data_IF_050452356401
#
_entry.id   IF_050452356401
#
_cell.length_a   1.000
_cell.length_b   1.000
_cell.length_c   1.000
_cell.angle_alpha   90.00
_cell.angle_beta   90.00
_cell.angle_gamma   90.00
#
_symmetry.space_group_name_H-M   'P 1'
#
loop_
_entity.id
_entity.type
_entity.pdbx_description
1 polymer ?
#
# COMPACT_ATOMS: atom_id res chain seq x y z
N UNK A 1 -1.16 28.00 -75.59
CA UNK A 1 -1.54 27.99 -74.37
C UNK A 1 -2.39 28.50 -73.62
N UNK A 2 -3.13 28.40 -73.25
CA UNK A 2 -4.83 29.76 -72.72
C UNK A 2 -3.86 29.89 -71.40
N UNK A 3 -4.45 31.40 -71.08
CA UNK A 3 -4.13 31.59 -69.66
C UNK A 3 -4.87 30.96 -68.62
N UNK A 4 -6.25 30.52 -68.94
CA UNK A 4 -6.48 29.36 -68.59
C UNK A 4 -5.84 27.52 -67.99
N UNK A 5 -5.03 27.39 -69.11
CA UNK A 5 -4.41 26.00 -68.69
C UNK A 5 -3.11 26.44 -67.70
N UNK A 6 -2.56 27.69 -68.39
CA UNK A 6 -1.54 27.91 -66.98
C UNK A 6 -2.13 28.30 -65.67
N UNK A 7 -3.39 28.87 -65.68
CA UNK A 7 -3.60 29.39 -63.83
C UNK A 7 -3.57 27.73 -63.46
N UNK A 8 -4.38 26.57 -64.50
CA UNK A 8 -4.45 25.16 -63.62
C UNK A 8 -3.47 24.33 -63.27
N UNK A 9 -2.03 24.77 -64.39
CA UNK A 9 -1.24 24.35 -64.06
C UNK A 9 -0.35 24.77 -62.46
N UNK A 10 -0.56 26.19 -62.70
CA UNK A 10 -0.29 26.96 -60.84
C UNK A 10 -0.96 26.63 -59.79
N UNK A 11 -2.13 26.41 -60.16
CA UNK A 11 -3.06 25.71 -58.80
C UNK A 11 -2.71 24.50 -58.80
N UNK A 12 -2.19 23.19 -59.69
CA UNK A 12 -1.79 22.12 -59.58
C UNK A 12 -0.73 21.73 -58.72
N UNK A 13 0.21 23.12 -59.21
CA UNK A 13 2.03 23.02 -58.32
C UNK A 13 1.73 23.32 -57.21
N UNK A 14 0.78 24.39 -57.21
CA UNK A 14 0.25 24.44 -55.76
C UNK A 14 -0.27 23.93 -54.34
N UNK A 15 -1.39 23.05 -54.96
CA UNK A 15 -1.87 21.96 -54.37
C UNK A 15 -1.01 21.13 -53.50
N UNK A 16 0.18 20.45 -54.93
CA UNK A 16 1.10 19.79 -54.29
C UNK A 16 1.90 19.61 -53.38
N UNK A 17 2.52 21.71 -53.80
CA UNK A 17 3.76 22.20 -52.30
C UNK A 17 2.74 22.19 -51.44
N UNK A 18 1.70 22.87 -50.86
CA UNK A 18 0.98 22.78 -49.87
C UNK A 18 0.58 20.98 -49.47
N UNK A 19 0.68 20.02 -50.23
CA UNK A 19 0.02 18.83 -49.56
C UNK A 19 1.70 18.57 -49.12
N UNK A 20 3.01 18.68 -49.80
CA UNK A 20 3.92 18.67 -49.56
C UNK A 20 4.37 19.06 -48.06
N UNK A 21 3.67 20.74 -47.48
CA UNK A 21 4.07 20.89 -46.56
C UNK A 21 3.60 20.32 -45.31
N UNK A 22 2.14 20.00 -45.82
CA UNK A 22 1.79 19.22 -44.67
C UNK A 22 1.84 17.84 -44.56
N UNK A 23 2.76 16.83 -45.13
CA UNK A 23 3.33 15.83 -45.01
C UNK A 23 4.68 15.98 -43.99
N UNK A 24 5.48 16.85 -44.64
CA UNK A 24 6.60 17.77 -43.95
C UNK A 24 6.14 18.33 -42.39
N UNK A 25 5.39 19.17 -42.23
CA UNK A 25 5.29 19.55 -40.91
C UNK A 25 4.37 18.12 -40.08
N UNK A 26 3.44 17.12 -40.50
CA UNK A 26 3.08 15.89 -39.64
C UNK A 26 4.45 15.44 -39.27
N UNK A 27 5.84 14.98 -40.53
CA UNK A 27 7.24 13.83 -40.37
C UNK A 27 7.46 15.05 -39.24
N UNK A 28 7.97 16.23 -38.93
CA UNK A 28 8.07 16.47 -37.64
C UNK A 28 7.68 16.99 -36.74
N UNK A 29 6.37 17.00 -36.94
CA UNK A 29 5.78 16.58 -35.40
C UNK A 29 5.74 15.04 -34.99
N UNK A 30 5.44 13.89 -35.77
CA UNK A 30 6.06 12.39 -35.36
C UNK A 30 7.11 12.53 -34.75
N UNK A 31 8.53 13.01 -35.46
CA UNK A 31 9.86 13.37 -35.34
C UNK A 31 10.25 13.75 -33.91
N UNK A 32 9.41 14.84 -33.41
CA UNK A 32 9.41 15.72 -32.54
C UNK A 32 9.07 14.89 -31.16
N UNK A 33 7.58 14.07 -31.34
CA UNK A 33 6.99 13.26 -30.39
C UNK A 33 7.80 11.68 -30.04
N UNK A 34 8.59 11.41 -31.43
CA UNK A 34 9.29 10.25 -30.89
C UNK A 34 10.89 10.50 -30.00
N UNK A 35 11.45 11.95 -30.20
CA UNK A 35 12.56 12.37 -29.58
C UNK A 35 12.33 12.70 -28.38
N UNK A 36 11.01 13.64 -27.78
CA UNK A 36 10.56 13.07 -26.60
C UNK A 36 10.38 11.65 -25.79
N UNK A 37 9.76 11.24 -27.08
CA UNK A 37 9.62 9.89 -26.02
C UNK A 37 10.65 8.80 -26.05
N UNK A 38 12.14 8.96 -26.57
CA UNK A 38 13.21 8.77 -26.28
C UNK A 38 14.15 9.15 -25.27
N UNK A 39 13.88 10.61 -25.28
CA UNK A 39 14.48 11.42 -24.03
C UNK A 39 13.99 11.01 -22.99
N UNK A 40 12.72 10.71 -22.39
CA UNK A 40 11.64 10.60 -21.62
C UNK A 40 12.16 9.32 -20.98
N UNK A 41 12.40 7.97 -21.78
CA UNK A 41 13.05 6.87 -22.03
C UNK A 41 14.11 6.70 -21.86
N UNK A 42 15.12 7.60 -21.88
CA UNK A 42 16.57 7.43 -21.53
C UNK A 42 16.51 8.24 -20.27
N UNK A 43 15.68 9.01 -19.80
CA UNK A 43 15.58 9.96 -18.34
C UNK A 43 15.57 8.52 -17.73
N UNK A 44 14.04 8.29 -17.53
CA UNK A 44 13.62 6.97 -16.94
C UNK A 44 14.63 5.99 -16.98
N UNK A 45 15.04 5.47 -17.32
CA UNK A 45 16.55 4.30 -17.05
C UNK A 45 17.69 5.41 -16.38
N UNK A 46 17.49 6.53 -16.80
CA UNK A 46 18.75 7.57 -15.88
C UNK A 46 18.28 7.51 -14.05
N UNK A 47 16.96 7.38 -14.06
CA UNK A 47 17.01 8.01 -13.10
C UNK A 47 16.34 6.35 -12.26
N UNK A 48 16.02 5.34 -12.81
CA UNK A 48 15.61 4.21 -11.96
C UNK A 48 17.11 3.73 -12.09
N UNK A 49 18.07 3.94 -12.21
CA UNK A 49 19.90 3.60 -11.87
C UNK A 49 20.21 4.56 -10.72
N UNK A 50 19.84 5.99 -10.70
CA UNK A 50 20.09 6.57 -9.83
C UNK A 50 20.60 6.07 -8.17
N UNK A 51 19.43 5.35 -7.72
CA UNK A 51 19.67 4.67 -6.31
C UNK A 51 20.50 3.86 -5.89
N UNK A 52 20.96 2.94 -6.87
CA UNK A 52 22.03 2.46 -6.98
C UNK A 52 23.36 2.66 -7.21
N UNK A 53 23.34 4.25 -8.19
CA UNK A 53 24.16 4.87 -8.32
C UNK A 53 25.15 5.27 -7.42
N UNK A 54 23.89 5.84 -5.65
CA UNK A 54 24.68 6.91 -4.92
C UNK A 54 24.70 6.17 -3.92
N UNK A 55 24.15 4.65 -4.06
CA UNK A 55 24.47 3.45 -3.47
C UNK A 55 26.12 3.06 -3.72
N UNK A 56 26.31 2.78 -4.79
CA UNK A 56 27.76 2.60 -5.22
C UNK A 56 28.48 4.10 -5.18
N UNK A 57 28.10 4.94 -5.27
CA UNK A 57 28.82 6.62 -5.06
C UNK A 57 29.49 6.54 -3.78
N UNK A 58 28.62 6.06 -2.79
CA UNK A 58 29.07 6.10 -1.12
C UNK A 58 29.89 4.72 -0.98
N UNK A 59 29.98 3.98 -1.61
CA UNK A 59 30.83 3.05 -1.54
C UNK A 59 31.81 3.21 -2.11
N UNK A 60 32.23 4.10 -3.19
CA UNK A 60 33.47 4.31 -3.98
C UNK A 60 34.03 5.93 -3.31
N UNK A 61 33.40 6.36 -2.70
CA UNK A 61 33.69 7.78 -2.30
C UNK A 61 34.32 7.76 -0.68
N UNK A 62 34.86 8.26 -0.53
CA UNK A 62 35.68 8.51 0.65
C UNK A 62 34.84 9.68 1.34
N UNK A 63 33.72 9.34 2.02
CA UNK A 63 33.20 10.12 2.66
C UNK A 63 33.46 10.73 3.87
N UNK A 64 34.33 10.16 4.95
CA UNK A 64 34.74 11.29 5.99
C UNK A 64 35.78 12.07 5.24
N UNK A 65 36.83 11.83 4.34
CA UNK A 65 37.41 13.14 3.49
C UNK A 65 36.53 13.95 3.33
N UNK A 66 35.55 14.07 1.84
CA UNK A 66 34.36 14.57 1.76
C UNK A 66 34.40 15.56 2.87
N UNK A 67 33.46 14.83 3.95
CA UNK A 67 33.05 15.40 5.28
C UNK A 67 34.36 16.42 5.88
N UNK A 68 35.48 16.22 6.21
CA UNK A 68 36.77 16.83 6.30
C UNK A 68 36.38 18.31 5.88
N UNK A 69 36.86 17.90 3.95
CA UNK A 69 37.21 19.23 2.83
C UNK A 69 35.94 20.03 3.23
N UNK A 70 34.42 19.56 3.62
CA UNK A 70 33.12 20.43 3.81
C UNK A 70 33.51 21.19 5.45
N UNK A 71 33.88 20.62 6.17
CA UNK A 71 34.12 20.88 7.45
C UNK A 71 35.39 22.02 7.81
N UNK A 72 36.27 22.04 7.03
CA UNK A 72 37.32 22.94 6.67
C UNK A 72 36.94 23.96 5.60
N UNK A 73 35.81 23.57 5.20
CA UNK A 73 34.69 24.74 3.99
C UNK A 73 36.22 24.75 2.91
N UNK A 74 36.69 23.80 2.67
CA UNK A 74 37.84 24.29 1.48
C UNK A 74 36.80 23.35 0.05
N UNK A 75 36.22 24.26 -0.73
CA UNK A 75 35.51 23.98 -1.86
C UNK A 75 36.67 23.59 -3.09
N UNK A 76 37.91 24.10 -3.00
CA UNK A 76 38.71 24.02 -4.01
C UNK A 76 39.53 23.00 -3.94
N UNK A 77 39.37 21.66 -3.20
CA UNK A 77 39.90 20.62 -2.85
C UNK A 77 39.23 19.48 -2.98
N UNK A 78 37.74 19.99 -3.34
CA UNK A 78 36.73 19.07 -3.80
C UNK A 78 36.99 18.76 -5.36
N UNK A 79 37.08 17.65 -5.73
CA UNK A 79 36.91 17.06 -7.15
C UNK A 79 35.65 17.35 -7.39
N UNK A 80 35.73 17.36 -8.82
CA UNK A 80 34.05 17.38 -9.62
C UNK A 80 33.21 16.32 -9.13
N UNK A 81 33.82 14.89 -8.94
CA UNK A 81 32.63 14.02 -8.85
C UNK A 81 32.27 14.21 -7.06
N UNK A 82 33.05 15.03 -5.99
CA UNK A 82 32.70 14.86 -5.34
C UNK A 82 31.93 16.26 -4.71
N UNK A 83 32.20 17.11 -5.67
CA UNK A 83 31.14 18.20 -5.61
C UNK A 83 29.45 17.63 -6.45
N UNK A 84 29.65 16.86 -7.15
CA UNK A 84 28.54 16.05 -7.32
C UNK A 84 27.94 15.31 -6.78
N UNK A 85 28.44 14.52 -5.72
CA UNK A 85 27.98 14.05 -4.77
C UNK A 85 27.20 14.39 -3.11
N UNK A 86 27.97 15.62 -2.59
CA UNK A 86 27.95 16.26 -1.75
C UNK A 86 26.08 16.22 -1.60
N UNK A 87 25.48 16.60 -2.30
CA UNK A 87 23.89 16.58 -1.99
C UNK A 87 23.34 15.51 -2.07
N UNK A 88 23.78 14.39 -2.38
CA UNK A 88 23.22 13.08 -2.00
C UNK A 88 24.21 12.46 -0.57
N UNK A 89 24.52 13.03 0.28
CA UNK A 89 24.76 13.15 1.65
C UNK A 89 24.39 14.35 2.04
N UNK A 90 23.18 15.12 2.47
CA UNK A 90 22.86 16.23 2.93
C UNK A 90 22.40 15.56 4.14
N UNK A 91 22.13 14.42 4.70
CA UNK A 91 21.68 13.44 5.78
C UNK A 91 23.33 14.13 6.78
N UNK A 92 24.56 13.93 6.52
CA UNK A 92 25.93 14.37 7.23
C UNK A 92 26.76 15.61 7.33
N UNK A 93 25.93 16.03 5.58
CA UNK A 93 26.60 17.42 5.85
C UNK A 93 25.47 18.35 6.80
N UNK A 94 24.16 18.09 7.07
CA UNK A 94 23.53 19.40 7.65
C UNK A 94 23.40 20.74 6.80
N UNK A 95 22.16 21.49 7.63
CA UNK A 95 21.85 22.33 6.54
C UNK A 95 22.88 23.36 6.73
N UNK A 96 23.74 24.15 7.41
CA UNK A 96 24.69 24.98 7.77
C UNK A 96 25.61 25.00 6.68
N UNK A 97 25.98 23.55 6.85
CA UNK A 97 27.04 23.31 5.78
C UNK A 97 26.42 23.21 4.27
N UNK A 98 25.51 22.56 3.99
CA UNK A 98 24.98 22.65 2.84
C UNK A 98 24.69 24.26 2.19
N UNK A 99 24.46 25.19 3.30
CA UNK A 99 24.31 26.75 2.68
C UNK A 99 25.50 26.74 2.44
N UNK A 100 26.20 26.75 2.97
CA UNK A 100 27.77 27.22 2.61
C UNK A 100 27.98 26.66 1.02
N UNK A 101 28.05 25.24 1.04
CA UNK A 101 28.12 25.06 0.03
C UNK A 101 27.54 25.54 -1.38
N UNK A 102 26.58 25.39 -1.15
CA UNK A 102 25.29 25.76 -2.58
C UNK A 102 25.94 27.02 -2.66
N UNK A 103 26.08 27.98 -1.65
CA UNK A 103 26.60 29.58 -1.88
C UNK A 103 28.12 29.22 -2.86
N UNK A 104 29.08 28.16 -2.81
CA UNK A 104 29.79 28.28 -3.49
C UNK A 104 29.81 26.99 -4.86
N UNK A 105 28.45 26.59 -4.92
CA UNK A 105 27.80 25.86 -6.07
C UNK A 105 26.40 25.42 -6.37
N UNK A 106 25.95 27.37 -6.99
CA UNK A 106 24.14 27.37 -6.52
C UNK A 106 23.66 25.75 -7.76
N UNK A 107 24.40 25.97 -8.84
CA UNK A 107 23.50 24.46 -9.81
C UNK A 107 23.79 23.05 -8.77
N UNK A 108 24.37 23.19 -7.84
CA UNK A 108 23.97 21.69 -6.91
C UNK A 108 23.03 21.99 -6.40
N UNK A 109 21.86 23.00 -6.53
CA UNK A 109 20.65 23.07 -5.55
C UNK A 109 19.30 21.96 -6.28
N UNK A 110 19.31 21.81 -7.72
CA UNK A 110 18.58 21.30 -7.89
C UNK A 110 18.80 19.84 -7.77
N UNK A 111 19.78 19.11 -7.63
CA UNK A 111 20.25 18.30 -7.17
C UNK A 111 19.92 17.41 -5.69
N UNK A 112 19.97 18.82 -5.20
CA UNK A 112 19.79 18.57 -3.59
C UNK A 112 18.13 18.93 -3.36
N UNK A 113 17.24 19.19 -4.43
CA UNK A 113 15.89 19.30 -4.00
C UNK A 113 15.15 17.95 -4.25
N UNK A 114 15.91 17.31 -5.35
CA UNK A 114 15.16 15.88 -5.75
C UNK A 114 15.62 14.94 -4.87
N UNK A 115 17.21 15.46 -4.54
CA UNK A 115 17.49 13.98 -3.22
C UNK A 115 16.26 14.52 -2.35
N UNK A 116 16.44 15.30 -1.53
CA UNK A 116 15.43 15.71 -0.20
C UNK A 116 13.96 15.21 -0.43
N UNK A 117 13.23 15.14 -1.59
CA UNK A 117 11.92 14.48 -2.10
C UNK A 117 12.32 13.18 -2.08
N UNK A 118 12.97 12.52 -2.80
CA UNK A 118 13.17 11.43 -2.39
C UNK A 118 13.46 10.40 -0.70
N UNK A 119 14.10 11.14 -0.26
CA UNK A 119 14.28 10.91 0.86
C UNK A 119 13.29 11.06 1.67
N UNK A 120 12.09 12.40 1.50
CA UNK A 120 11.64 12.16 2.20
C UNK A 120 10.69 11.86 3.04
N UNK A 121 10.27 11.98 4.56
CA UNK A 121 9.50 10.81 5.34
C UNK A 121 8.77 11.77 6.34
N UNK A 122 7.76 11.53 6.85
CA UNK A 122 6.96 12.03 7.52
C UNK A 122 7.38 11.87 9.05
N UNK A 123 8.17 10.79 9.19
CA UNK A 123 8.98 10.17 10.25
C UNK A 123 10.13 11.32 10.97
N UNK A 124 10.99 12.05 9.86
CA UNK A 124 11.68 13.61 10.40
C UNK A 124 11.78 14.28 10.71
N UNK A 125 11.92 14.62 12.32
CA UNK A 125 12.03 15.91 13.06
C UNK A 125 11.68 16.76 12.34
N UNK A 126 10.49 17.59 12.62
CA UNK A 126 9.97 18.73 12.16
C UNK A 126 11.13 20.01 12.25
N UNK A 127 11.83 19.91 13.16
CA UNK A 127 12.92 21.49 12.93
C UNK A 127 14.58 20.81 11.96
N UNK A 128 14.51 19.71 11.75
CA UNK A 128 15.14 19.47 10.86
C UNK A 128 14.48 19.60 9.21
N UNK A 129 13.44 19.60 9.14
CA UNK A 129 12.88 19.49 8.21
C UNK A 129 12.26 20.48 7.66
N UNK A 130 11.79 21.71 8.54
CA UNK A 130 11.82 23.06 8.28
C UNK A 130 13.13 24.15 8.02
N UNK A 131 14.31 23.66 8.82
CA UNK A 131 15.67 24.19 8.35
C UNK A 131 16.36 23.90 6.79
N UNK A 132 16.09 22.90 6.72
CA UNK A 132 15.83 22.19 5.09
C UNK A 132 15.28 22.87 3.79
N UNK A 133 13.64 22.82 4.30
CA UNK A 133 12.78 23.08 3.57
C UNK A 133 13.17 24.74 3.14
N UNK A 134 13.24 25.69 4.11
CA UNK A 134 14.21 26.92 4.34
C UNK A 134 15.06 27.47 3.24
N UNK A 135 16.12 26.63 3.64
CA UNK A 135 17.45 26.74 3.07
C UNK A 135 17.12 26.44 1.83
N UNK A 136 16.44 25.53 1.35
CA UNK A 136 16.14 25.14 -0.12
C UNK A 136 15.13 26.44 -0.90
N UNK A 137 14.14 26.80 -0.31
CA UNK A 137 13.00 27.61 -0.34
C UNK A 137 13.78 29.36 -0.79
N UNK A 138 14.70 29.34 -0.02
CA UNK A 138 15.44 30.80 -0.31
C UNK A 138 16.10 31.17 -1.26
N UNK A 139 16.63 30.14 -1.87
CA UNK A 139 17.46 30.28 -2.99
C UNK A 139 16.74 30.72 -3.99
N UNK A 140 17.25 32.05 -5.36
CA UNK A 140 16.75 31.70 -6.30
C UNK A 140 16.90 30.46 -7.27
N UNK A 141 15.96 29.86 -7.62
CA UNK A 141 15.91 28.49 -8.64
C UNK A 141 15.17 29.00 -9.98
N UNK A 142 16.27 28.91 -11.29
CA UNK A 142 15.56 28.96 -12.22
C UNK A 142 14.77 28.03 -12.82
N UNK A 143 13.57 28.57 -12.92
CA UNK A 143 12.23 27.20 -13.39
C UNK A 143 12.77 26.22 -14.79
N UNK A 144 14.12 26.43 -15.09
CA UNK A 144 13.82 25.58 -16.01
C UNK A 144 15.09 24.47 -15.22
N UNK A 145 15.74 25.18 -14.43
CA UNK A 145 16.82 24.23 -13.88
C UNK A 145 16.42 23.11 -13.38
N UNK A 146 15.25 22.92 -12.24
CA UNK A 146 14.46 21.99 -11.94
C UNK A 146 13.74 22.04 -12.95
N UNK A 147 13.29 20.58 -13.91
CA UNK A 147 11.83 19.70 -14.12
C UNK A 147 10.93 20.01 -12.90
N UNK A 148 10.93 21.20 -12.49
CA UNK A 148 9.58 21.48 -11.38
C UNK A 148 8.67 21.88 -11.95
N UNK A 149 7.25 21.40 -12.11
CA UNK A 149 6.08 21.88 -12.48
C UNK A 149 4.88 21.42 -11.07
N UNK A 150 5.68 21.57 -10.49
CA UNK A 150 4.80 21.62 -8.90
C UNK A 150 4.08 22.40 -8.59
N UNK A 151 2.97 23.08 -8.43
CA UNK A 151 2.00 23.86 -8.33
C UNK A 151 2.33 24.47 -7.12
N UNK A 152 3.36 24.48 -6.00
CA UNK A 152 3.56 24.96 -5.39
C UNK A 152 4.99 25.34 -5.44
N UNK A 153 5.73 25.96 -4.11
CA UNK A 153 6.86 26.12 -3.46
C UNK A 153 7.69 25.07 -3.46
N UNK A 154 8.64 24.94 -3.74
CA UNK A 154 9.82 24.56 -3.04
C UNK A 154 9.69 24.21 -1.41
N UNK A 155 10.01 24.88 -0.99
CA UNK A 155 9.84 25.27 0.31
C UNK A 155 8.45 24.11 1.07
N UNK A 156 7.44 25.16 0.78
CA UNK A 156 6.45 24.25 0.91
C UNK A 156 6.20 22.73 0.59
N UNK A 157 6.50 22.37 -0.70
CA UNK A 157 6.79 20.80 -1.17
C UNK A 157 7.93 20.20 -0.10
N UNK A 158 8.90 20.67 0.46
CA UNK A 158 9.77 19.95 0.90
C UNK A 158 9.31 19.85 2.92
N UNK A 159 7.92 20.90 3.55
CA UNK A 159 7.55 20.92 4.38
C UNK A 159 6.84 19.64 4.74
N UNK A 160 6.49 19.57 6.02
CA UNK A 160 5.49 18.96 6.68
C UNK A 160 4.23 18.48 5.86
N UNK A 161 3.95 19.85 5.45
CA UNK A 161 2.56 19.49 4.75
C UNK A 161 2.66 19.86 3.18
N UNK A 162 3.39 19.80 2.68
CA UNK A 162 3.88 19.38 1.33
C UNK A 162 2.91 18.88 0.41
N UNK A 163 2.66 17.12 1.34
CA UNK A 163 2.16 16.17 0.15
C UNK A 163 0.60 16.28 0.15
N UNK A 164 0.08 16.93 1.55
CA UNK A 164 -1.27 17.16 1.82
C UNK A 164 -1.66 18.83 0.66
N UNK A 165 -0.67 19.62 0.65
CA UNK A 165 -0.81 21.07 -0.60
C UNK A 165 -1.16 20.16 -1.90
N UNK A 166 -0.49 19.27 -2.18
CA UNK A 166 -0.45 18.84 -3.53
C UNK A 166 -1.65 17.95 -3.83
N UNK A 167 -1.84 17.31 -2.73
CA UNK A 167 -2.69 16.28 -2.64
C UNK A 167 -4.12 17.56 -2.88
N UNK A 168 -4.40 18.59 -1.99
CA UNK A 168 -5.29 19.08 -2.04
C UNK A 168 -5.44 20.58 -3.80
N UNK A 169 -4.79 20.71 -3.92
CA UNK A 169 -4.31 21.43 -4.97
C UNK A 169 -5.01 20.65 -6.29
N UNK A 170 -4.56 18.72 -6.71
CA UNK A 170 -5.29 18.04 -7.78
C UNK A 170 -6.36 17.17 -7.30
N UNK A 171 -7.09 17.59 -6.07
CA UNK A 171 -8.58 17.06 -5.73
C UNK A 171 -9.59 16.80 -6.82
N UNK A 172 -9.36 17.60 -8.01
CA UNK A 172 -10.37 17.25 -8.54
C UNK A 172 -10.14 16.53 -10.15
N UNK A 173 -9.01 15.62 -9.99
CA UNK A 173 -8.65 14.93 -11.05
C UNK A 173 -8.50 13.95 -11.03
N UNK A 174 -8.61 12.75 -11.45
CA UNK A 174 -8.33 11.04 -11.05
C UNK A 174 -7.58 10.83 -10.52
N UNK A 175 -7.10 10.19 -9.66
CA UNK A 175 -6.15 9.28 -8.95
C UNK A 175 -4.57 8.72 -9.99
N UNK A 176 -5.36 8.40 -11.56
CA UNK A 176 -4.51 8.25 -12.67
C UNK A 176 -3.34 9.10 -12.71
N UNK A 177 -4.19 10.34 -12.81
CA UNK A 177 -4.24 11.20 -13.66
C UNK A 177 -2.98 12.22 -12.61
N UNK A 178 -3.49 12.39 -11.22
CA UNK A 178 -2.27 13.06 -10.24
C UNK A 178 -1.17 11.99 -10.35
N UNK A 179 -1.13 10.59 -9.97
CA UNK A 179 0.06 10.10 -10.84
C UNK A 179 1.28 10.12 -11.98
N UNK A 180 0.11 10.47 -12.65
CA UNK A 180 0.65 11.41 -14.05
C UNK A 180 1.79 12.36 -14.40
N UNK A 181 0.95 13.54 -13.35
CA UNK A 181 1.01 14.70 -12.73
C UNK A 181 2.05 14.55 -11.58
N UNK A 182 2.33 14.12 -10.67
CA UNK A 182 3.54 13.42 -10.33
C UNK A 182 5.03 13.19 -10.78
N UNK A 183 4.81 12.44 -11.89
CA UNK A 183 5.77 11.52 -12.75
C UNK A 183 6.37 12.53 -14.01
N UNK A 184 5.38 13.47 -14.36
CA UNK A 184 5.73 14.60 -15.11
C UNK A 184 6.34 16.10 -14.43
N UNK A 185 5.98 15.88 -13.37
CA UNK A 185 7.03 17.01 -12.14
C UNK A 185 8.00 16.52 -11.34
N UNK A 186 8.71 15.17 -12.09
CA UNK A 186 9.85 14.43 -12.01
C UNK A 186 10.01 13.93 -10.66
N UNK A 187 8.79 13.25 -10.29
CA UNK A 187 8.42 12.59 -8.69
C UNK A 187 8.26 11.43 -8.89
N UNK A 188 9.12 10.63 -8.98
CA UNK A 188 8.75 9.10 -9.24
C UNK A 188 7.62 8.36 -8.31
N UNK A 189 6.67 7.77 -8.96
CA UNK A 189 5.42 7.02 -8.54
C UNK A 189 6.32 6.40 -6.84
N UNK A 190 7.43 5.72 -7.35
CA UNK A 190 7.91 4.76 -6.01
C UNK A 190 8.32 5.27 -5.46
N UNK A 191 8.79 6.85 -5.28
CA UNK A 191 8.80 7.63 -4.01
C UNK A 191 8.48 7.52 -2.93
N UNK A 192 9.00 7.86 -1.83
CA UNK A 192 8.28 7.82 -0.36
C UNK A 192 7.11 9.20 -0.62
N UNK A 193 7.67 10.36 -1.11
CA UNK A 193 6.94 11.33 -1.26
C UNK A 193 5.53 11.41 -2.13
N UNK A 194 5.88 10.64 -3.11
CA UNK A 194 4.15 10.36 -3.85
C UNK A 194 4.09 9.42 -3.35
N UNK A 195 4.19 8.24 -2.47
CA UNK A 195 2.79 7.61 -1.83
C UNK A 195 1.92 8.19 -0.28
N UNK A 196 2.91 9.01 -0.13
CA UNK A 196 2.05 10.32 1.10
C UNK A 196 1.14 11.47 0.19
N UNK A 197 1.44 11.89 -1.04
CA UNK A 197 0.44 12.42 -1.61
C UNK A 197 -0.71 11.93 -2.31
N UNK A 198 -0.34 10.39 -2.03
CA UNK A 198 -1.54 9.33 -2.71
C UNK A 198 -2.32 9.11 -1.51
N UNK A 199 -1.89 9.30 -0.48
CA UNK A 199 -2.28 9.05 1.00
C UNK A 199 -3.00 10.19 1.15
N UNK A 200 -2.91 11.25 1.19
CA UNK A 200 -3.60 12.40 1.74
C UNK A 200 -4.28 12.61 0.29
N UNK A 201 -4.18 12.57 -0.98
CA UNK A 201 -5.33 12.62 -1.37
C UNK A 201 -6.46 11.85 -1.36
N UNK A 202 -6.41 10.27 -0.86
CA UNK A 202 -7.47 9.49 -0.47
C UNK A 202 -8.49 10.20 0.25
N UNK A 203 -7.59 10.88 1.66
CA UNK A 203 -8.00 10.33 2.77
C UNK A 203 -8.83 12.34 2.91
N UNK A 204 -8.39 13.05 1.73
CA UNK A 204 -8.87 14.30 1.31
C UNK A 204 -10.69 14.00 0.56
N UNK A 205 -10.58 12.93 -0.41
CA UNK A 205 -11.93 12.43 -0.87
C UNK A 205 -12.56 11.74 0.23
N UNK A 206 -12.15 11.33 1.02
CA UNK A 206 -13.15 10.65 1.84
C UNK A 206 -13.45 11.71 2.64
N UNK A 207 -12.75 12.89 2.79
CA UNK A 207 -13.63 14.08 4.02
C UNK A 207 -14.80 14.48 2.69
N UNK A 208 -14.40 14.71 1.34
CA UNK A 208 -15.19 15.48 0.59
C UNK A 208 -16.29 14.42 0.31
N UNK A 209 -16.43 13.13 0.84
CA UNK A 209 -17.31 11.93 0.63
C UNK A 209 -17.75 11.83 -0.97
N UNK A 210 -16.65 11.69 -1.80
CA UNK A 210 -16.96 11.65 -3.11
C UNK A 210 -16.54 10.26 -3.20
N UNK A 211 -16.95 9.41 -4.49
CA UNK A 211 -16.83 8.01 -4.48
C UNK A 211 -15.05 7.85 -5.30
N UNK A 212 -14.73 6.69 -4.58
CA UNK A 212 -13.34 6.47 -4.36
C UNK A 212 -13.12 4.64 -4.98
N UNK A 213 -13.94 4.38 -6.22
CA UNK A 213 -14.01 3.23 -6.64
C UNK A 213 -12.94 3.40 -7.66
N UNK A 214 -13.00 4.16 -8.47
CA UNK A 214 -11.87 4.70 -9.91
C UNK A 214 -10.56 4.39 -8.86
N UNK A 215 -10.38 5.23 -7.70
CA UNK A 215 -8.65 5.23 -7.29
C UNK A 215 -8.34 4.45 -6.98
N UNK A 216 -9.28 3.46 -6.06
CA UNK A 216 -8.61 2.17 -5.14
C UNK A 216 -8.44 0.97 -6.41
N UNK A 217 -9.44 1.12 -7.86
CA UNK A 217 -9.18 -0.13 -8.56
C UNK A 217 -7.52 0.72 -9.38
N UNK A 218 -7.49 1.66 -9.71
CA UNK A 218 -6.22 1.88 -10.17
C UNK A 218 -5.13 1.68 -9.27
N UNK A 219 -5.36 1.41 -7.72
CA UNK A 219 -4.14 0.71 -6.54
C UNK A 219 -4.16 -0.95 -6.68
N UNK A 220 -5.33 -1.46 -7.25
CA UNK A 220 -5.39 -2.94 -6.71
C UNK A 220 -5.19 -3.52 -8.21
N UNK A 221 -5.37 -2.94 -9.50
CA UNK A 221 -5.22 -3.45 -10.55
C UNK A 221 -4.66 -3.09 -11.83
N UNK A 222 -4.44 -1.81 -11.33
CA UNK A 222 -2.74 -1.16 -12.52
C UNK A 222 -1.17 -1.20 -11.86
N UNK A 223 -0.55 -2.03 -12.55
CA UNK A 223 1.04 -2.14 -12.17
C UNK A 223 1.44 -1.27 -11.47
N UNK A 224 1.29 -0.22 -12.59
CA UNK A 224 1.63 1.41 -11.19
C UNK A 224 1.23 1.32 -10.22
N UNK A 225 -0.09 1.35 -9.82
CA UNK A 225 -0.85 1.46 -8.37
C UNK A 225 -0.40 0.30 -7.46
N UNK A 226 -0.21 -0.85 -7.63
CA UNK A 226 -0.21 -1.97 -7.05
C UNK A 226 1.58 -1.67 -6.24
N UNK A 227 2.46 -0.71 -7.24
CA UNK A 227 3.94 -0.73 -6.62
C UNK A 227 3.66 -0.35 -5.00
N UNK A 228 2.33 0.45 -4.45
CA UNK A 228 2.48 0.71 -3.27
C UNK A 228 1.35 -0.23 -1.92
N UNK A 229 0.66 -1.16 -2.58
CA UNK A 229 0.05 -1.90 -2.29
C UNK A 229 0.72 -3.05 -2.31
N UNK A 230 0.36 -4.25 -0.71
CA UNK A 230 0.67 -6.02 -0.73
C UNK A 230 0.96 -6.53 -2.52
N UNK A 231 1.71 -7.15 -2.70
CA UNK A 231 2.02 -7.74 -3.95
C UNK A 231 2.50 -9.02 -4.07
N UNK A 232 2.73 -10.16 -4.65
CA UNK A 232 3.24 -11.25 -4.69
C UNK A 232 4.93 -11.18 -5.49
N UNK A 233 5.05 -11.82 -5.70
CA UNK A 233 6.23 -12.43 -6.75
C UNK A 233 6.08 -12.51 -7.98
N UNK A 234 4.57 -12.77 -9.10
CA UNK A 234 4.24 -13.35 -9.47
C UNK A 234 3.70 -12.17 -10.28
N UNK A 235 3.39 -11.13 -9.63
CA UNK A 235 2.79 -9.36 -9.92
C UNK A 235 4.06 -8.69 -10.80
N UNK A 236 3.43 -8.61 -11.83
CA UNK A 236 4.52 -7.65 -12.95
C UNK A 236 4.73 -6.14 -12.71
N UNK A 237 5.04 -6.08 -10.94
CA UNK A 237 5.30 -4.97 -10.35
C UNK A 237 7.18 -4.82 -10.54
N UNK A 238 7.06 -3.93 -11.32
CA UNK A 238 8.79 -3.42 -11.98
C UNK A 238 9.67 -3.34 -10.56
N UNK A 239 9.28 -2.34 -9.55
CA UNK A 239 9.60 -1.90 -8.31
C UNK A 239 8.67 -1.32 -7.27
N UNK A 240 9.00 -1.80 -6.33
CA UNK A 240 7.78 -1.76 -5.10
C UNK A 240 7.74 -0.03 -4.37
N UNK A 241 7.33 0.29 -4.07
CA UNK A 241 7.45 1.55 -2.94
C UNK A 241 8.67 1.21 -1.79
N UNK A 242 8.87 2.14 -1.50
CA UNK A 242 9.42 2.28 0.08
C UNK A 242 8.37 1.46 1.29
N UNK A 243 8.70 1.35 2.29
CA UNK A 243 7.92 0.81 3.29
C UNK A 243 6.76 1.99 3.91
N UNK A 244 7.58 2.76 4.03
CA UNK A 244 6.60 4.26 4.87
C UNK A 244 5.41 4.82 3.50
N UNK A 245 6.07 4.39 2.39
CA UNK A 245 4.87 5.36 1.48
C UNK A 245 4.14 4.14 1.41
N UNK A 246 4.14 2.59 1.10
CA UNK A 246 3.05 1.37 1.33
C UNK A 246 2.14 1.87 2.24
N UNK A 247 2.57 1.75 3.75
CA UNK A 247 1.85 1.95 5.03
C UNK A 247 0.98 3.20 4.78
N UNK A 248 1.51 4.76 4.18
CA UNK A 248 1.24 5.39 4.15
C UNK A 248 -0.40 5.07 2.84
N UNK A 249 -0.34 4.75 2.32
CA UNK A 249 -1.66 4.29 0.79
C UNK A 249 -2.53 3.36 1.44
N UNK A 250 -1.55 2.09 2.11
CA UNK A 250 -2.35 1.03 2.75
C UNK A 250 -3.63 1.60 3.99
N UNK A 251 -2.80 2.45 4.96
CA UNK A 251 -3.46 2.60 5.65
C UNK A 251 -5.00 3.55 5.47
N UNK A 252 -4.30 4.70 4.31
CA UNK A 252 -5.69 5.12 3.60
C UNK A 252 -6.32 4.63 3.11
N UNK A 253 -6.22 3.61 1.66
CA UNK A 253 -6.88 2.78 1.42
C UNK A 253 -7.81 1.98 2.33
N UNK A 254 -7.53 1.52 3.47
CA UNK A 254 -8.42 1.11 4.74
C UNK A 254 -9.33 1.73 5.39
N UNK A 255 -9.18 3.73 5.67
CA UNK A 255 -9.90 4.17 5.70
C UNK A 255 -11.12 4.55 4.55
N UNK A 256 -10.03 4.38 3.45
CA UNK A 256 -11.37 4.64 2.16
C UNK A 256 -12.60 3.26 2.43
N UNK A 257 -11.98 2.14 2.78
CA UNK A 257 -12.60 1.16 2.61
C UNK A 257 -13.56 1.00 3.66
N UNK A 258 -13.46 1.47 5.07
CA UNK A 258 -14.00 2.07 6.17
C UNK A 258 -15.33 3.08 5.69
N UNK A 259 -14.94 4.07 5.45
CA UNK A 259 -15.85 5.06 5.46
C UNK A 259 -16.00 5.72 4.21
N UNK A 260 -15.78 5.32 2.85
CA UNK A 260 -15.39 5.58 1.37
C UNK A 260 -16.67 5.24 0.64
N UNK A 261 -17.32 5.88 0.12
CA UNK A 261 -18.09 5.24 -0.66
C UNK A 261 -17.44 4.69 -2.42
N UNK A 262 -17.67 3.30 -1.80
CA UNK A 262 -16.70 2.05 -2.99
C UNK A 262 -17.39 1.04 -2.99
N UNK A 263 -17.03 0.95 -4.52
CA UNK A 263 -18.40 -0.22 -5.22
C UNK A 263 -17.88 -1.47 -4.48
N UNK A 264 -18.99 -2.67 -4.13
CA UNK A 264 -18.65 -3.81 -3.45
C UNK A 264 -17.60 -4.43 -4.46
N UNK A 265 -17.61 -4.53 -5.72
CA UNK A 265 -16.65 -5.49 -6.10
C UNK A 265 -15.14 -5.10 -6.29
N UNK A 266 -14.78 -3.19 -5.78
CA UNK A 266 -13.59 -3.18 -6.05
C UNK A 266 -13.35 -3.18 -4.78
N UNK A 267 -14.02 -3.29 -3.54
CA UNK A 267 -14.07 -3.31 -1.95
C UNK A 267 -13.74 -4.45 -2.00
N UNK A 268 -14.28 -5.95 -2.36
CA UNK A 268 -13.85 -7.65 -2.81
C UNK A 268 -12.58 -7.19 -3.29
N UNK A 269 -12.08 -7.10 -4.56
CA UNK A 269 -10.77 -6.67 -4.74
C UNK A 269 -9.27 -5.85 -3.73
N UNK A 270 -10.25 -5.16 -3.20
CA UNK A 270 -8.94 -4.74 -2.39
C UNK A 270 -8.45 -5.51 -1.36
N UNK A 271 -9.87 -6.41 -0.20
CA UNK A 271 -9.17 -7.23 0.68
C UNK A 271 -8.35 -8.19 -0.11
N UNK A 272 -8.82 -9.10 -1.00
CA UNK A 272 -8.08 -10.02 -1.82
C UNK A 272 -6.70 -9.35 -1.85
N UNK A 273 -6.30 -8.24 -2.23
CA UNK A 273 -5.10 -7.69 -2.48
C UNK A 273 -4.24 -7.48 -1.26
N UNK A 274 -4.86 -6.86 -0.49
CA UNK A 274 -4.32 -6.06 1.30
C UNK A 274 -3.58 -7.49 1.92
N UNK A 275 -4.66 -9.10 1.98
CA UNK A 275 -4.37 -10.58 2.30
C UNK A 275 -3.61 -11.03 1.46
N UNK A 276 -3.14 -10.20 0.53
CA UNK A 276 -2.12 -11.18 -0.33
C UNK A 276 -0.45 -11.69 0.25
N UNK A 277 -0.08 -12.64 -0.20
CA UNK A 277 1.18 -13.32 0.66
C UNK A 277 2.17 -12.10 0.17
N UNK A 278 2.35 -11.14 0.72
CA UNK A 278 3.61 -10.29 0.71
C UNK A 278 4.70 -10.53 1.72
N UNK A 279 6.02 -10.51 1.20
CA UNK A 279 7.40 -10.49 2.19
C UNK A 279 7.06 -9.17 3.42
N UNK A 280 6.82 -8.32 3.14
CA UNK A 280 6.47 -6.88 4.15
C UNK A 280 5.24 -7.31 5.13
N UNK A 281 4.56 -7.03 4.30
CA UNK A 281 2.13 -7.25 4.99
C UNK A 281 2.51 -8.85 5.29
N UNK A 282 2.55 -9.97 4.53
CA UNK A 282 1.67 -11.14 4.98
C UNK A 282 0.56 -10.55 5.21
N UNK A 283 -0.44 -11.77 6.31
CA UNK A 283 -1.51 -11.58 6.69
C UNK A 283 -1.69 -10.67 8.38
N UNK A 284 -2.96 -9.90 7.52
CA UNK A 284 -3.03 -9.17 8.77
C UNK A 284 -4.07 -9.81 9.89
N UNK A 285 -4.08 -11.25 10.34
CA UNK A 285 -4.69 -12.15 11.02
C UNK A 285 -3.98 -12.62 11.82
N UNK A 286 -2.65 -12.48 11.67
CA UNK A 286 -1.37 -13.41 12.32
C UNK A 286 -1.35 -12.93 13.60
N UNK A 287 -1.06 -13.99 14.77
CA UNK A 287 -1.17 -12.72 16.22
C UNK A 287 -0.14 -12.20 16.30
N UNK A 288 1.53 -12.81 15.96
CA UNK A 288 2.54 -11.65 15.71
C UNK A 288 2.45 -10.85 14.25
N UNK A 289 1.75 -9.49 14.42
CA UNK A 289 1.80 -9.02 13.50
C UNK A 289 3.06 -8.50 12.46
N UNK A 290 3.11 -8.57 11.30
CA UNK A 290 4.37 -8.71 10.61
C UNK A 290 4.84 -6.70 10.51
N UNK A 291 5.72 -6.36 10.34
CA UNK A 291 6.19 -5.09 10.27
C UNK A 291 5.34 -3.96 9.58
N UNK A 292 4.79 -4.29 8.31
CA UNK A 292 4.26 -3.44 8.07
C UNK A 292 2.52 -3.70 8.35
N UNK A 293 2.17 -4.51 8.91
CA UNK A 293 0.93 -4.49 9.78
C UNK A 293 1.00 -3.82 10.79
N UNK A 294 2.43 -3.56 11.13
CA UNK A 294 2.05 -3.20 12.55
C UNK A 294 2.21 -1.75 12.73
N UNK A 295 3.02 -1.32 11.32
CA UNK A 295 3.01 0.37 11.24
C UNK A 295 1.66 0.98 10.66
N UNK A 296 0.63 -0.15 9.83
CA UNK A 296 -0.59 0.42 9.44
C UNK A 296 -1.27 0.52 10.97
N UNK A 297 -1.24 -0.45 11.68
CA UNK A 297 -2.54 -0.11 12.86
C UNK A 297 -1.90 1.15 13.88
N UNK A 298 -0.56 1.01 13.46
CA UNK A 298 0.11 2.31 14.41
C UNK A 298 -0.45 3.67 13.97
N UNK A 299 -0.09 3.59 12.40
CA UNK A 299 -1.06 4.56 11.79
C UNK A 299 -2.59 5.07 12.14
N UNK A 300 -3.22 3.92 11.79
CA UNK A 300 -4.64 4.17 11.86
C UNK A 300 -4.72 2.81 12.56
N UNK A 301 -5.08 3.16 13.63
CA UNK A 301 -5.50 1.55 14.95
C UNK A 301 -7.32 1.65 14.29
N UNK A 302 -7.83 2.40 13.77
CA UNK A 302 -9.71 2.37 14.19
C UNK A 302 -9.59 1.87 12.49
N UNK A 303 -8.93 2.10 11.42
CA UNK A 303 -9.66 1.66 10.08
C UNK A 303 -9.01 0.12 10.18
N UNK A 304 -7.68 -0.07 11.00
CA UNK A 304 -6.99 -1.53 10.35
C UNK A 304 -8.13 -2.30 11.29
N UNK A 305 -8.51 -1.96 13.10
CA UNK A 305 -9.22 -3.09 13.95
C UNK A 305 -10.45 -3.16 13.05
N UNK A 306 -11.06 -2.16 12.31
CA UNK A 306 -12.56 -2.33 11.54
C UNK A 306 -12.20 -3.30 10.35
N UNK A 307 -11.17 -3.43 9.90
CA UNK A 307 -11.07 -4.19 8.29
C UNK A 307 -10.64 -5.41 9.13
N UNK A 308 -9.81 -5.90 10.10
CA UNK A 308 -9.70 -6.95 10.53
C UNK A 308 -11.14 -7.70 11.25
N UNK A 309 -11.67 -6.92 11.63
CA UNK A 309 -13.16 -7.62 12.30
C UNK A 309 -14.16 -7.86 11.28
N UNK A 310 -14.29 -7.06 9.78
CA UNK A 310 -14.75 -7.80 8.42
C UNK A 310 -14.23 -8.62 8.21
N UNK A 311 -12.89 -9.34 8.43
CA UNK A 311 -12.46 -10.19 7.74
C UNK A 311 -12.62 -11.34 8.79
N UNK A 312 -12.88 -11.34 10.00
CA UNK A 312 -13.47 -12.22 10.95
C UNK A 312 -14.76 -12.56 10.82
N UNK A 313 -15.42 -11.54 10.66
CA UNK A 313 -17.34 -11.51 10.09
C UNK A 313 -17.58 -12.51 9.21
N UNK A 314 -16.41 -12.23 8.01
CA UNK A 314 -16.20 -13.02 6.72
C UNK A 314 -16.33 -14.60 6.96
N UNK A 315 -15.10 -14.60 7.65
CA UNK A 315 -14.88 -15.96 8.12
C UNK A 315 -15.76 -16.56 8.67
N UNK A 316 -16.44 -15.89 9.72
CA UNK A 316 -17.55 -16.70 10.86
C UNK A 316 -18.55 -17.70 9.65
N UNK A 317 -19.50 -15.99 9.01
CA UNK A 317 -20.41 -16.29 8.11
C UNK A 317 -19.87 -17.64 7.22
N UNK A 318 -18.67 -17.72 6.66
CA UNK A 318 -18.81 -18.96 5.77
C UNK A 318 -18.46 -19.66 6.14
N UNK A 319 -18.00 -19.70 7.47
CA UNK A 319 -17.90 -21.43 8.25
C UNK A 319 -19.28 -21.65 8.90
N UNK A 320 -20.08 -20.96 9.34
CA UNK A 320 -21.31 -21.65 10.26
C UNK A 320 -22.70 -21.82 8.89
N UNK A 321 -22.50 -20.30 7.83
CA UNK A 321 -23.67 -20.30 7.16
C UNK A 321 -23.30 -21.06 6.17
N UNK A 322 -22.13 -21.34 5.36
CA UNK A 322 -22.07 -22.19 3.96
C UNK A 322 -21.46 -23.39 3.79
N UNK A 323 -20.42 -23.28 5.15
CA UNK A 323 -20.11 -24.76 5.57
C UNK A 323 -20.81 -25.80 6.47
N UNK A 324 -20.88 -25.31 7.28
CA UNK A 324 -21.79 -26.01 7.90
C UNK A 324 -23.49 -26.15 8.79
N UNK A 325 -23.86 -25.07 8.33
CA UNK A 325 -25.53 -24.53 8.48
C UNK A 325 -25.94 -24.66 9.90
N UNK A 326 -25.09 -24.17 11.16
CA UNK A 326 -25.25 -23.69 11.93
C UNK A 326 -25.57 -22.29 12.73
N UNK A 327 -26.76 -21.96 12.42
CA UNK A 327 -27.12 -20.93 12.55
C UNK A 327 -26.43 -19.83 14.25
N UNK A 328 -27.21 -20.82 15.37
CA UNK A 328 -27.09 -20.78 16.82
C UNK A 328 -26.05 -20.41 16.95
N UNK A 329 -24.90 -21.38 16.58
CA UNK A 329 -22.90 -20.97 16.62
C UNK A 329 -22.76 -19.97 16.23
N UNK A 330 -23.42 -19.33 14.77
CA UNK A 330 -22.76 -18.29 13.87
C UNK A 330 -23.45 -17.02 15.03
N UNK A 331 -24.62 -16.96 15.37
CA UNK A 331 -25.42 -15.82 16.23
C UNK A 331 -24.51 -15.93 18.16
N UNK A 332 -23.94 -16.82 18.27
CA UNK A 332 -23.17 -16.77 19.33
C UNK A 332 -21.59 -16.06 19.10
N UNK A 333 -20.69 -16.60 18.16
CA UNK A 333 -19.94 -16.31 18.07
C UNK A 333 -19.69 -14.66 17.33
N UNK A 334 -20.49 -14.59 17.05
CA UNK A 334 -21.01 -13.01 16.01
C UNK A 334 -20.45 -11.89 17.40
N UNK A 335 -21.27 -12.22 18.74
CA UNK A 335 -21.16 -11.20 19.50
C UNK A 335 -19.95 -11.12 20.27
N UNK A 336 -18.90 -11.35 19.78
CA UNK A 336 -17.62 -11.51 20.43
C UNK A 336 -16.15 -10.97 18.92
N UNK A 337 -17.23 -10.33 18.28
CA UNK A 337 -16.31 -10.04 16.96
C UNK A 337 -14.91 -8.92 17.57
N UNK A 338 -15.54 -8.08 18.54
CA UNK A 338 -13.89 -6.85 18.96
C UNK A 338 -13.46 -7.46 19.63
N UNK A 339 -13.83 -8.76 20.61
CA UNK A 339 -12.97 -9.68 21.32
C UNK A 339 -11.80 -10.58 20.46
N UNK A 340 -12.34 -10.80 19.39
CA UNK A 340 -11.30 -11.84 18.43
C UNK A 340 -10.17 -11.62 17.79
N UNK A 341 -9.03 -12.03 17.50
CA UNK A 341 -8.27 -11.40 17.10
C UNK A 341 -7.67 -12.51 15.65
N UNK A 342 -8.14 -13.54 15.80
CA UNK A 342 -7.79 -14.19 14.76
C UNK A 342 -8.10 -15.20 13.88
N UNK A 343 -8.87 -15.64 13.46
CA UNK A 343 -9.40 -16.88 12.87
C UNK A 343 -9.20 -18.00 11.81
N UNK A 344 -8.96 -19.23 12.26
CA UNK A 344 -8.82 -20.02 11.11
C UNK A 344 -9.93 -21.14 10.74
N UNK A 345 -9.95 -21.34 9.42
CA UNK A 345 -11.40 -21.77 9.36
C UNK A 345 -10.58 -23.46 8.50
N UNK A 346 -11.09 -24.55 9.15
CA UNK A 346 -10.25 -25.86 8.74
C UNK A 346 -11.51 -26.78 8.18
N UNK A 347 -11.65 -27.06 6.99
CA UNK A 347 -12.93 -27.74 6.53
C UNK A 347 -11.99 -29.46 6.50
N UNK A 348 -13.05 -30.52 6.53
CA UNK A 348 -13.15 -31.33 6.52
C UNK A 348 -12.99 -31.84 4.63
N UNK A 349 -12.23 -32.61 4.26
CA UNK A 349 -12.26 -33.44 2.69
C UNK A 349 -13.44 -32.83 2.14
N UNK A 350 -14.01 -33.99 2.72
CA UNK A 350 -15.20 -33.77 1.69
C UNK A 350 -16.38 -32.52 1.24
N UNK A 351 -15.88 -31.58 2.47
CA UNK A 351 -16.97 -30.20 2.64
C UNK A 351 -15.95 -29.30 2.05
N UNK A 352 -14.73 -29.32 1.82
CA UNK A 352 -13.85 -28.64 1.43
C UNK A 352 -13.85 -28.92 -0.42
N UNK A 353 -13.54 -30.47 -0.68
CA UNK A 353 -13.71 -30.31 -2.26
C UNK A 353 -15.14 -30.28 -2.78
N UNK A 354 -16.40 -30.32 -2.19
CA UNK A 354 -17.83 -29.92 -2.94
C UNK A 354 -17.61 -28.30 -2.70
N UNK A 355 -17.32 -27.42 -1.92
CA UNK A 355 -17.15 -26.24 -1.81
C UNK A 355 -16.30 -25.61 -3.10
N UNK A 356 -14.80 -26.23 -3.02
CA UNK A 356 -14.14 -25.98 -4.10
C UNK A 356 -14.76 -26.33 -5.76
N UNK A 357 -15.77 -27.55 -6.08
CA UNK A 357 -16.25 -27.29 -7.14
C UNK A 357 -17.53 -26.72 -7.59
N UNK A 358 -18.16 -25.81 -6.45
CA UNK A 358 -19.07 -24.63 -6.59
C UNK A 358 -18.68 -23.56 -6.44
N UNK A 359 -17.39 -23.23 -6.38
CA UNK A 359 -16.50 -21.67 -6.47
C UNK A 359 -16.82 -20.89 -7.26
N UNK A 360 -17.54 -21.04 -8.32
CA UNK A 360 -17.54 -19.98 -9.29
C UNK A 360 -19.03 -19.48 -9.02
N UNK A 361 -19.86 -20.31 -7.91
CA UNK A 361 -21.34 -19.91 -7.85
C UNK A 361 -21.79 -19.72 -6.44
N UNK A 362 -19.90 -19.41 -5.72
CA UNK A 362 -20.14 -18.29 -4.21
C UNK A 362 -20.31 -16.98 -4.94
N UNK A 363 -20.85 -16.01 -3.83
CA UNK A 363 -20.44 -14.44 -3.77
C UNK A 363 -19.03 -14.18 -3.72
N UNK A 364 -18.86 -13.53 -3.63
CA UNK A 364 -17.46 -12.93 -4.08
C UNK A 364 -16.60 -13.15 -2.49
N UNK A 365 -17.39 -12.39 -1.33
CA UNK A 365 -16.77 -12.49 -0.13
C UNK A 365 -16.99 -13.93 0.23
N UNK A 366 -17.58 -14.53 -0.29
CA UNK A 366 -17.43 -16.17 0.16
C UNK A 366 -16.44 -16.85 -0.61
N UNK A 367 -16.30 -16.69 -1.37
CA UNK A 367 -15.15 -16.92 -2.81
C UNK A 367 -13.73 -16.38 -1.59
N UNK A 368 -13.81 -15.30 -1.60
CA UNK A 368 -12.70 -14.82 -0.44
C UNK A 368 -12.48 -15.45 0.56
N UNK A 369 -13.25 -16.04 1.36
CA UNK A 369 -13.64 -16.45 2.71
C UNK A 369 -13.15 -18.03 2.65
N UNK A 370 -13.08 -18.66 1.14
CA UNK A 370 -13.60 -20.12 0.89
C UNK A 370 -11.77 -19.82 0.69
N UNK A 371 -10.55 -19.24 -0.20
CA UNK A 371 -9.38 -19.42 -0.49
C UNK A 371 -9.00 -19.26 0.63
N UNK A 372 -9.57 -18.93 1.84
CA UNK A 372 -8.61 -18.81 3.02
C UNK A 372 -8.88 -20.02 3.95
N UNK A 373 -9.75 -20.48 3.87
CA UNK A 373 -10.02 -22.22 4.68
C UNK A 373 -8.64 -23.18 4.33
N UNK A 374 -8.75 -23.74 5.22
CA UNK A 374 -7.57 -24.47 4.77
C UNK A 374 -8.30 -26.50 5.01
N UNK A 375 -7.40 -26.92 4.35
CA UNK A 375 -7.95 -28.70 3.85
C UNK A 375 -7.44 -29.13 4.65
N UNK A 376 -8.46 -30.24 5.59
CA UNK A 376 -7.85 -31.33 6.07
C UNK A 376 -7.66 -32.43 5.57
N UNK A 377 -6.21 -33.02 5.15
CA UNK A 377 -5.84 -34.47 4.68
C UNK A 377 -6.81 -35.28 4.36
N UNK A 378 -7.03 -35.41 6.34
CA UNK A 378 -7.86 -36.96 6.40
C UNK A 378 -9.02 -36.42 7.43
N UNK A 379 -10.27 -37.26 8.10
CA UNK A 379 -11.33 -36.99 8.99
C UNK A 379 -12.81 -36.34 8.24
N UNK A 380 -13.60 -36.51 9.32
CA UNK A 380 -15.11 -36.26 8.52
C UNK A 380 -15.28 -34.48 9.48
N UNK A 381 -14.55 -34.17 10.38
CA UNK A 381 -15.16 -32.68 11.25
C UNK A 381 -14.25 -31.70 10.99
N UNK A 382 -14.70 -30.58 10.49
CA UNK A 382 -14.26 -29.42 10.50
C UNK A 382 -14.43 -28.61 11.67
N UNK A 383 -13.09 -28.04 11.43
CA UNK A 383 -12.84 -27.07 12.85
C UNK A 383 -12.57 -25.55 12.22
N UNK A 384 -13.27 -24.47 13.61
CA UNK A 384 -13.13 -22.98 13.66
C UNK A 384 -11.76 -22.82 14.49
N UNK A 385 -11.38 -22.17 14.49
CA UNK A 385 -10.21 -21.15 15.56
C UNK A 385 -10.72 -20.18 15.44
N UNK A 386 -10.73 -19.89 16.78
CA UNK A 386 -10.75 -18.24 17.38
C UNK A 386 -10.31 -17.94 18.11
N UNK A 387 -8.91 -16.98 17.71
CA UNK A 387 -7.67 -16.71 19.00
C UNK A 387 -8.25 -15.36 19.73
N UNK A 388 -8.27 -15.15 21.06
CA UNK A 388 -8.58 -14.15 21.83
C UNK A 388 -7.22 -13.37 22.53
N UNK A 389 -6.08 -13.74 21.93
CA UNK A 389 -4.72 -13.47 22.11
C UNK A 389 -4.31 -14.42 23.46
N UNK A 390 -4.33 -14.77 24.87
CA UNK A 390 -3.78 -15.29 25.58
C UNK A 390 -4.66 -16.88 25.29
N UNK A 391 -5.79 -16.89 24.86
CA UNK A 391 -6.91 -17.78 24.62
C UNK A 391 -7.23 -18.29 23.30
N UNK A 392 -7.29 -19.57 22.71
CA UNK A 392 -8.10 -19.91 21.71
C UNK A 392 -9.38 -20.55 22.03
N UNK A 393 -10.01 -20.13 21.31
CA UNK A 393 -11.15 -21.36 21.07
C UNK A 393 -11.14 -22.24 20.24
N UNK A 394 -11.39 -23.93 20.07
CA UNK A 394 -11.83 -24.43 18.75
C UNK A 394 -12.60 -25.05 18.58
N UNK A 395 -13.63 -24.99 17.51
CA UNK A 395 -15.16 -25.20 17.66
C UNK A 395 -14.92 -26.07 16.48
N UNK A 396 -16.03 -26.87 17.08
CA UNK A 396 -16.08 -28.60 16.01
C UNK A 396 -17.25 -28.52 15.08
N UNK A 397 -17.62 -29.24 14.00
CA UNK A 397 -18.62 -28.97 12.75
C UNK A 397 -20.03 -29.80 13.61
N UNK A 398 -19.57 -31.02 13.62
CA UNK A 398 -20.37 -32.42 13.93
C UNK A 398 -21.13 -32.38 15.55
N UNK A 399 -22.28 -32.56 15.10
CA UNK A 399 -23.47 -32.40 16.24
C UNK A 399 -22.90 -33.59 17.12
N UNK A 400 -23.23 -32.39 18.56
CA UNK A 400 -22.51 -32.86 19.94
C UNK A 400 -21.31 -32.73 19.91
N UNK A 401 -20.46 -32.39 19.32
CA UNK A 401 -18.98 -31.56 19.45
C UNK A 401 -18.78 -30.44 20.18
N UNK A 402 -18.20 -30.40 21.03
CA UNK A 402 -17.50 -29.80 22.07
C UNK A 402 -16.81 -28.00 21.03
N UNK A 403 -17.07 -26.90 22.12
CA UNK A 403 -15.68 -25.86 22.14
C UNK A 403 -14.38 -26.40 22.75
N UNK A 404 -13.41 -26.33 22.74
CA UNK A 404 -12.40 -26.26 23.58
C UNK A 404 -11.80 -25.43 23.19
N UNK A 405 -11.02 -24.93 24.86
CA UNK A 405 -10.77 -23.99 25.10
C UNK A 405 -9.32 -24.01 25.38
N UNK A 406 -8.22 -23.18 25.43
CA UNK A 406 -7.06 -23.42 25.43
C UNK A 406 -6.38 -22.10 26.27
N UNK A 407 -5.51 -22.34 27.14
CA UNK A 407 -5.00 -20.82 27.68
C UNK A 407 -3.31 -21.25 26.57
N UNK A 408 -2.85 -20.10 26.31
CA UNK A 408 -1.65 -20.23 25.02
C UNK A 408 -0.19 -19.56 25.92
N UNK A 409 0.11 -20.47 26.74
CA UNK A 409 1.72 -20.06 26.84
C UNK A 409 2.74 -19.82 25.39
N UNK A 410 2.83 -18.27 25.34
CA UNK A 410 3.61 -17.20 24.28
C UNK A 410 2.89 -17.42 23.57
N UNK A 411 3.81 -16.87 22.39
CA UNK A 411 3.38 -16.39 20.65
C UNK A 411 2.87 -17.45 19.89
N UNK A 412 3.04 -18.95 20.38
CA UNK A 412 2.35 -19.91 19.56
C UNK A 412 1.37 -20.41 20.19
N UNK A 413 0.15 -20.81 19.46
CA UNK A 413 -0.63 -21.49 19.48
C UNK A 413 -0.12 -22.76 20.04
N UNK A 414 -0.68 -23.27 21.44
CA UNK A 414 0.08 -24.51 22.18
C UNK A 414 -0.62 -25.99 21.17
N UNK A 415 -1.56 -25.56 20.33
CA UNK A 415 -2.79 -26.53 19.48
C UNK A 415 -1.52 -26.95 18.74
N UNK A 416 -0.74 -26.23 18.04
CA UNK A 416 -0.22 -26.05 16.43
C UNK A 416 0.89 -26.75 16.43
N UNK A 417 1.75 -27.19 17.65
CA UNK A 417 3.47 -27.22 17.37
C UNK A 417 4.15 -28.52 17.18
N UNK A 418 2.97 -29.42 17.34
CA UNK A 418 3.44 -31.11 16.89
C UNK A 418 3.49 -31.47 15.13
N UNK A 419 3.41 -31.02 13.94
CA UNK A 419 3.30 -31.27 12.61
C UNK A 419 2.54 -30.60 11.72
N UNK A 420 2.36 -31.07 10.66
CA UNK A 420 1.20 -30.88 9.63
C UNK A 420 0.07 -31.00 10.36
N UNK A 421 -0.80 -30.33 10.55
CA UNK A 421 -2.61 -31.21 11.20
C UNK A 421 -2.86 -31.82 9.72
N UNK A 422 -3.22 -32.72 9.72
CA UNK A 422 -3.77 -34.13 9.04
C UNK A 422 -4.73 -34.29 9.74
N UNK A 423 -5.22 -33.92 10.59
CA UNK A 423 -7.14 -34.31 10.77
C UNK A 423 -7.31 -33.18 11.81
N UNK A 424 -8.66 -33.31 12.37
CA UNK A 424 -9.52 -32.63 13.71
C UNK A 424 -9.11 -32.91 14.85
N UNK A 425 -7.96 -34.05 15.12
CA UNK A 425 -8.16 -34.88 16.07
C UNK A 425 -6.58 -33.67 16.57
N UNK A 426 -5.64 -34.16 15.79
CA UNK A 426 -4.55 -32.68 16.08
C UNK A 426 -4.65 -31.13 16.41
N UNK A 427 -6.25 -31.28 16.54
CA UNK A 427 -6.53 -29.73 17.22
C UNK A 427 -7.26 -30.06 18.82
N UNK A 428 -7.32 -30.90 19.09
CA UNK A 428 -7.35 -31.30 20.38
C UNK A 428 -6.49 -32.01 21.45
N UNK A 429 -6.64 -30.87 22.33
CA UNK A 429 -4.99 -30.55 23.41
C UNK A 429 -5.43 -31.41 25.22
N UNK A 430 -5.03 -32.25 26.04
CA UNK A 430 -5.20 -33.00 27.12
C UNK A 430 -5.14 -31.97 27.81
N UNK A 431 -6.26 -31.50 28.60
CA UNK A 431 -6.23 -30.70 29.95
C UNK A 431 -7.07 -29.87 29.11
N UNK A 432 -7.48 -29.19 28.30
CA UNK A 432 -8.02 -28.30 27.57
C UNK A 432 -9.63 -28.70 28.14
N UNK A 433 -10.16 -27.54 28.14
CA UNK A 433 -11.58 -26.77 29.16
C UNK A 433 -12.50 -26.86 27.71
N UNK A 434 -13.33 -28.34 28.30
CA UNK A 434 -14.21 -28.59 26.76
C UNK A 434 -15.58 -28.02 27.14
N UNK A 435 -16.63 -27.14 26.54
CA UNK A 435 -17.79 -26.38 26.86
C UNK A 435 -18.55 -27.30 25.19
N UNK A 436 -19.64 -28.25 26.15
CA UNK A 436 -20.70 -28.54 25.36
C UNK A 436 -21.86 -27.78 24.70
N UNK A 437 -22.46 -28.56 23.60
CA UNK A 437 -23.73 -27.69 23.28
C UNK A 437 -25.18 -28.83 23.37
N UNK A 438 -25.37 -28.85 24.82
CA UNK A 438 -26.20 -28.69 25.53
C UNK A 438 -27.04 -27.79 25.12
N UNK A 439 -28.39 -28.65 25.90
CA UNK A 439 -29.40 -27.04 26.11
C UNK A 439 -29.67 -26.05 26.82
N UNK A 440 -29.46 -24.77 26.52
CA UNK A 440 -28.64 -23.59 27.15
C UNK A 440 -27.21 -23.40 27.43
N UNK A 441 -26.92 -23.90 26.29
CA UNK A 441 -25.04 -23.94 25.92
C UNK A 441 -24.83 -22.63 26.09
N UNK A 442 -25.59 -21.51 25.73
CA UNK A 442 -24.88 -19.85 25.56
C UNK A 442 -24.39 -19.41 26.64
N UNK A 443 -25.27 -19.47 28.10
CA UNK A 443 -25.02 -18.98 29.01
C UNK A 443 -23.93 -19.63 29.58
N UNK A 444 -23.42 -21.08 29.08
CA UNK A 444 -22.26 -21.43 30.27
C UNK A 444 -21.39 -21.37 29.25
N UNK A 445 -21.06 -20.99 28.06
CA UNK A 445 -19.77 -20.65 27.04
C UNK A 445 -19.83 -19.19 27.86
N UNK A 446 -20.86 -18.33 27.62
CA UNK A 446 -20.98 -16.94 27.98
C UNK A 446 -20.11 -16.54 29.72
N UNK A 447 -20.66 -17.61 30.42
CA UNK A 447 -19.30 -17.44 31.46
C UNK A 447 -18.62 -18.04 30.98
N UNK A 448 -17.63 -19.14 31.06
CA UNK A 448 -16.78 -19.77 31.05
C UNK A 448 -15.19 -18.83 29.85
N UNK A 449 -16.27 -18.10 29.10
CA UNK A 449 -15.77 -16.94 28.46
C UNK A 449 -15.43 -15.91 29.15
N UNK A 450 -16.28 -15.39 29.84
CA UNK A 450 -15.68 -14.09 30.72
C UNK A 450 -15.00 -14.52 31.81
N UNK A 451 -15.07 -15.45 32.48
CA UNK A 451 -14.58 -15.95 33.44
C UNK A 451 -12.89 -15.68 33.08
N UNK A 452 -12.41 -16.02 31.47
CA UNK A 452 -11.01 -15.62 30.96
C UNK A 452 -11.10 -14.24 30.58
N UNK A 453 -11.60 -13.67 31.15
CA UNK A 453 -11.46 -12.01 30.30
C UNK A 453 -12.03 -12.21 29.03
N UNK A 454 -12.63 -12.67 28.52
CA UNK A 454 -13.13 -12.60 27.39
C UNK A 454 -14.53 -12.18 27.04
N UNK A 455 -15.44 -10.68 26.79
CA UNK A 455 -16.09 -10.12 26.69
C UNK A 455 -17.42 -10.03 25.77
N UNK A 456 -18.05 -10.12 25.71
CA UNK A 456 -19.21 -9.91 24.40
C UNK A 456 -18.67 -8.65 24.15
N UNK A 457 -18.87 -8.12 22.55
CA UNK A 457 -19.19 -6.62 22.28
C UNK A 457 -19.79 -6.00 22.58
N UNK A 458 -19.85 -4.76 23.30
CA UNK A 458 -20.90 -4.05 24.03
C UNK A 458 -21.87 -3.94 22.86
N UNK A 459 -23.18 -3.83 22.95
CA UNK A 459 -24.20 -3.44 22.00
C UNK A 459 -24.20 -2.09 21.29
N UNK A 460 -23.08 -1.56 20.34
CA UNK A 460 -23.51 -0.93 19.55
C UNK A 460 -24.64 -1.04 18.67
N UNK A 461 -26.00 -0.24 18.86
CA UNK A 461 -27.06 -0.25 18.05
C UNK A 461 -26.16 -0.67 16.26
N UNK A 462 -26.47 -1.79 15.97
CA UNK A 462 -25.97 -1.87 14.36
C UNK A 462 -26.80 -0.96 13.55
N UNK A 463 -26.64 -0.67 12.90
CA UNK A 463 -27.24 0.19 11.88
C UNK A 463 -27.58 -0.63 10.99
N UNK A 464 -28.38 -1.37 10.44
CA UNK A 464 -28.01 -2.26 9.18
C UNK A 464 -28.77 -1.48 8.32
N UNK A 465 -27.60 -1.35 7.60
CA UNK A 465 -27.94 -0.35 6.38
C UNK A 465 -27.85 -1.45 4.74
#
# INVERSE_FOLDING_TARGET
MGLDDWLDEVGARQKVVLAGLGTFQQQVEEGMQQLVLRVETAQQRADDREPDRLVRMRQTLDVPAVLKKLHARDFASLTRRERRAVPGLWREVGPERMAWFLDQSPESLPRLVRQRLRDWSSTEDATSRRAWARLVGQRPLEKSALRWALPISVEEALGADGPRVLAEHWLSHPLVELVEMLKNAGLKPGAPYAGHVIARYLRQRIKARKDLSEGLEFLVDVPLGQAWMPHNNMDDVAISAPLEARVAVVSAALECWAHGQVAPTVRGRLEERLIIRDSVFGDPRLTTLSQGWEAVRKADQAAFDAFLTALIQQDLEFFFERAMHEQDRRKFWLNYLGSIRRTTCWLDAVTYDALQSRFASLPAEQQAAFRRAKRLPRGDVSAFELSFGRHVAVEFSRTGNATYLYEQEGESTQVLRRGAIESARDLKVLGSTRLVHAAGWQLRFEQALLDLGIAKDRSVKRNVR
#
